data_IF_604193129853
#
_entry.id   IF_604193129853
#
_cell.length_a   1.000
_cell.length_b   1.000
_cell.length_c   1.000
_cell.angle_alpha   90.00
_cell.angle_beta   90.00
_cell.angle_gamma   90.00
#
_symmetry.space_group_name_H-M   'P 1'
#
loop_
_entity.id
_entity.type
_entity.pdbx_description
1 polymer ?
#
# COMPACT_ATOMS: atom_id res chain seq x y z
N UNK A 1 22.31 -16.13 -10.30
CA UNK A 1 23.89 -16.21 -9.29
C UNK A 1 23.35 -16.91 -7.89
N UNK A 2 24.64 -17.15 -7.53
CA UNK A 2 24.71 -17.42 -5.80
C UNK A 2 24.87 -15.98 -4.86
N UNK A 3 23.86 -16.42 -4.12
CA UNK A 3 23.37 -14.63 -2.97
C UNK A 3 24.79 -15.14 -2.18
N UNK A 4 25.83 -14.17 -1.71
CA UNK A 4 26.21 -14.07 -0.62
C UNK A 4 25.56 -14.52 0.94
N UNK A 5 23.95 -14.71 0.40
CA UNK A 5 23.53 -14.65 2.32
C UNK A 5 22.54 -15.78 1.53
N UNK A 6 22.76 -16.64 2.69
CA UNK A 6 22.02 -18.09 2.71
C UNK A 6 20.68 -18.15 2.92
N UNK A 7 19.97 -17.04 4.03
CA UNK A 7 19.27 -17.08 4.58
C UNK A 7 18.78 -15.52 4.32
N UNK A 8 18.55 -15.38 3.37
CA UNK A 8 17.86 -13.93 2.53
C UNK A 8 16.16 -14.18 2.36
N UNK A 9 15.23 -13.56 3.30
CA UNK A 9 13.74 -13.46 2.97
C UNK A 9 13.69 -11.85 2.64
N UNK A 10 12.65 -11.49 1.55
CA UNK A 10 12.02 -10.53 1.10
C UNK A 10 10.77 -10.21 1.50
N UNK A 11 10.26 -9.49 1.77
CA UNK A 11 8.99 -8.67 2.51
C UNK A 11 8.84 -7.79 1.42
N UNK A 12 7.82 -8.26 0.64
CA UNK A 12 7.28 -7.65 -0.60
C UNK A 12 5.58 -7.16 -0.63
N UNK A 13 5.82 -6.99 0.53
CA UNK A 13 3.99 -7.05 0.63
C UNK A 13 3.43 -5.37 0.15
N UNK A 14 4.81 -4.41 0.71
CA UNK A 14 4.24 -3.31 -0.26
C UNK A 14 4.90 -3.02 -1.23
N UNK A 15 5.02 -3.86 -2.49
CA UNK A 15 6.02 -3.86 -3.58
C UNK A 15 5.45 -5.64 -4.92
N UNK A 16 3.87 -5.15 -5.10
CA UNK A 16 3.47 -6.29 -5.71
C UNK A 16 3.69 -7.09 -6.89
N UNK A 17 3.76 -6.42 -7.67
CA UNK A 17 4.55 -6.34 -9.25
C UNK A 17 5.87 -6.54 -9.30
N UNK A 18 6.84 -6.29 -8.37
CA UNK A 18 7.91 -6.52 -8.86
C UNK A 18 8.14 -8.29 -8.66
N UNK A 19 8.99 -8.30 -9.63
CA UNK A 19 9.54 -9.64 -9.57
C UNK A 19 10.45 -10.68 -8.80
N UNK A 20 10.33 -11.57 -8.22
CA UNK A 20 10.86 -12.01 -7.03
C UNK A 20 11.96 -12.12 -7.87
N UNK A 21 13.09 -12.28 -6.47
CA UNK A 21 14.85 -12.92 -7.42
C UNK A 21 14.70 -13.81 -7.45
N UNK A 22 15.75 -14.64 -8.14
CA UNK A 22 15.50 -16.31 -8.34
C UNK A 22 16.44 -16.98 -6.90
N UNK A 23 15.72 -17.60 -6.39
CA UNK A 23 16.49 -18.54 -5.32
C UNK A 23 16.17 -17.57 -4.18
N UNK A 24 15.35 -16.17 -4.17
CA UNK A 24 14.62 -16.05 -2.75
C UNK A 24 13.71 -15.90 -2.18
N UNK A 25 13.26 -16.11 -1.18
CA UNK A 25 11.99 -16.17 -0.70
C UNK A 25 11.26 -15.31 -0.70
N UNK A 26 10.08 -14.96 -1.53
CA UNK A 26 9.75 -13.50 -0.86
C UNK A 26 8.45 -13.78 -1.03
N UNK A 27 7.73 -12.72 -0.05
CA UNK A 27 6.38 -12.23 0.09
C UNK A 27 6.16 -11.35 -0.40
N UNK A 28 5.07 -11.44 -0.51
CA UNK A 28 3.94 -10.73 -1.04
C UNK A 28 2.38 -10.27 -0.10
N UNK A 29 1.58 -8.99 -0.42
CA UNK A 29 0.41 -8.78 0.01
C UNK A 29 -0.76 -8.26 -1.11
N UNK A 30 -1.15 -9.36 -1.60
CA UNK A 30 -2.26 -8.40 -2.83
C UNK A 30 -3.06 -7.72 -2.29
N UNK A 31 -3.77 -7.56 -0.93
CA UNK A 31 -4.35 -6.88 -0.12
C UNK A 31 -4.00 -5.49 0.04
N UNK A 32 -2.79 -4.77 -0.37
CA UNK A 32 -2.59 -3.65 -0.09
C UNK A 32 -2.79 -2.96 -1.36
N UNK A 33 -3.35 -3.85 -2.66
CA UNK A 33 -3.16 -2.81 -3.83
C UNK A 33 -4.43 -3.23 -4.41
N UNK A 34 -5.07 -4.56 -3.93
CA UNK A 34 -6.43 -4.98 -4.54
C UNK A 34 -7.57 -5.14 -3.46
N UNK A 35 -8.36 -5.33 -4.25
CA UNK A 35 -10.03 -5.12 -3.32
C UNK A 35 -10.58 -6.81 -2.63
N UNK A 36 -9.13 -7.57 -1.61
CA UNK A 36 -9.86 -8.68 -1.33
C UNK A 36 -9.53 -8.49 0.33
N UNK A 37 -10.11 -9.58 0.93
CA UNK A 37 -10.24 -9.36 2.60
C UNK A 37 -8.86 -10.00 3.01
N UNK A 38 -8.19 -10.83 2.61
CA UNK A 38 -6.60 -11.15 2.94
C UNK A 38 -6.16 -11.48 2.00
N UNK A 39 -5.36 -12.64 2.44
CA UNK A 39 -4.42 -13.39 0.93
C UNK A 39 -2.54 -12.94 1.33
N UNK A 40 -1.78 -14.01 0.85
CA UNK A 40 -0.63 -13.84 0.57
C UNK A 40 0.07 -14.72 -0.64
N UNK A 41 1.35 -14.19 -1.18
CA UNK A 41 1.86 -15.01 -2.01
C UNK A 41 3.36 -15.25 -1.88
N UNK A 42 3.49 -16.77 -1.33
CA UNK A 42 5.58 -16.42 -1.46
C UNK A 42 5.93 -17.12 -2.93
N UNK A 43 6.63 -16.47 -3.27
CA UNK A 43 7.62 -17.12 -4.12
C UNK A 43 8.93 -17.78 -3.59
N UNK A 44 8.62 -18.96 -3.83
CA UNK A 44 9.74 -20.05 -3.14
C UNK A 44 10.40 -20.69 -3.90
N UNK A 45 11.55 -21.19 -3.82
CA UNK A 45 12.16 -22.57 -4.35
C UNK A 45 11.84 -23.60 -3.82
N UNK A 46 11.22 -23.74 -2.29
CA UNK A 46 11.16 -24.64 -1.31
C UNK A 46 9.69 -25.23 -1.49
N UNK A 47 9.39 -26.28 -1.55
CA UNK A 47 8.12 -26.79 -1.09
C UNK A 47 8.08 -26.98 0.18
N UNK A 48 6.75 -26.72 0.69
CA UNK A 48 6.32 -26.91 1.78
C UNK A 48 5.51 -28.36 1.75
N UNK A 49 6.20 -29.62 2.51
CA UNK A 49 5.53 -30.64 3.05
C UNK A 49 4.30 -30.73 3.87
N UNK A 50 3.71 -29.85 3.65
CA UNK A 50 2.37 -29.73 4.73
C UNK A 50 1.25 -29.97 3.87
N UNK A 51 0.21 -30.15 4.54
CA UNK A 51 -0.97 -30.06 3.53
C UNK A 51 -2.11 -28.64 4.56
N UNK A 52 -1.64 -27.66 3.55
CA UNK A 52 -2.65 -26.68 4.31
C UNK A 52 -4.06 -26.60 4.12
N UNK A 53 -4.85 -26.68 5.18
CA UNK A 53 -6.08 -26.32 5.21
C UNK A 53 -6.69 -25.25 4.02
N UNK A 54 -7.58 -25.35 3.18
CA UNK A 54 -8.49 -24.05 2.43
C UNK A 54 -8.89 -23.17 3.47
N UNK A 55 -8.79 -22.21 3.40
CA UNK A 55 -9.30 -20.78 4.16
C UNK A 55 -11.02 -20.21 3.66
N UNK A 56 -11.64 -19.57 4.49
CA UNK A 56 -12.73 -19.40 3.81
C UNK A 56 -13.12 -17.73 3.98
N UNK A 57 -13.09 -17.04 2.98
CA UNK A 57 -12.70 -15.50 3.72
C UNK A 57 -14.13 -14.83 3.09
N UNK A 58 -15.34 -15.63 2.95
CA UNK A 58 -16.72 -14.61 2.49
C UNK A 58 -17.30 -13.58 3.93
N UNK A 59 -17.03 -14.09 4.91
CA UNK A 59 -17.39 -13.54 6.11
C UNK A 59 -16.54 -11.70 6.43
N UNK A 60 -15.61 -12.24 5.62
CA UNK A 60 -13.81 -10.92 5.67
C UNK A 60 -14.11 -10.09 4.54
N UNK A 61 -15.25 -9.99 3.82
CA UNK A 61 -15.47 -9.15 2.77
C UNK A 61 -16.08 -7.89 3.11
N UNK A 62 -17.12 -7.90 4.19
CA UNK A 62 -18.26 -6.77 4.26
C UNK A 62 -17.81 -5.49 4.38
N UNK A 63 -16.19 -5.27 4.86
CA UNK A 63 -15.64 -4.06 4.56
C UNK A 63 -15.69 -3.58 3.19
N UNK A 64 -14.82 -4.62 2.36
CA UNK A 64 -14.82 -4.06 1.05
C UNK A 64 -16.43 -3.83 0.12
N UNK A 65 -17.16 -4.52 0.43
CA UNK A 65 -18.97 -4.66 -0.14
C UNK A 65 -19.78 -3.34 0.50
N UNK A 66 -19.51 -2.98 2.16
CA UNK A 66 -19.24 -1.30 2.09
C UNK A 66 -19.16 -0.42 1.68
N UNK A 67 -17.66 -0.43 1.40
CA UNK A 67 -16.82 0.62 0.62
C UNK A 67 -17.27 0.68 -1.09
N UNK A 68 -17.53 -0.89 -1.74
CA UNK A 68 -18.30 -0.61 -2.75
C UNK A 68 -19.70 0.38 -3.20
N UNK A 69 -20.38 -0.14 -2.01
CA UNK A 69 -21.84 0.07 -2.20
C UNK A 69 -22.10 1.81 -1.72
N UNK A 70 -21.12 2.07 -0.68
CA UNK A 70 -21.24 2.92 0.26
C UNK A 70 -20.11 4.54 0.14
N UNK A 71 -18.96 4.25 0.91
CA UNK A 71 -17.74 5.14 1.49
C UNK A 71 -16.80 4.14 2.26
N UNK A 72 -15.96 4.67 1.87
CA UNK A 72 -14.16 4.14 2.80
C UNK A 72 -15.04 4.15 4.04
N UNK A 73 -15.62 5.14 4.52
CA UNK A 73 -16.16 5.24 6.40
C UNK A 73 -16.59 4.59 6.86
N UNK A 74 -17.77 4.39 5.92
CA UNK A 74 -19.09 3.33 6.33
C UNK A 74 -18.14 1.81 6.21
N UNK A 75 -17.40 1.62 5.95
CA UNK A 75 -16.02 0.27 5.66
C UNK A 75 -15.85 0.35 6.72
N UNK A 76 -15.01 1.38 7.25
CA UNK A 76 -13.62 1.42 8.51
C UNK A 76 -13.66 0.46 9.30
N UNK A 77 -15.13 0.60 10.17
CA UNK A 77 -15.18 -0.21 11.40
C UNK A 77 -15.29 -1.73 11.19
N UNK A 78 -15.87 -1.79 10.05
CA UNK A 78 -15.51 -3.46 9.23
C UNK A 78 -14.17 -4.02 8.80
N UNK A 79 -13.57 -2.94 8.28
CA UNK A 79 -11.84 -3.03 7.88
C UNK A 79 -11.10 -3.27 9.25
N UNK A 80 -11.48 -2.75 10.31
CA UNK A 80 -10.54 -2.79 11.64
C UNK A 80 -10.69 -4.07 12.02
N UNK A 81 -12.30 -4.16 11.99
CA UNK A 81 -12.76 -5.94 12.53
C UNK A 81 -11.47 -7.02 12.27
N UNK A 82 -11.72 -7.06 10.54
CA UNK A 82 -11.07 -7.80 9.91
C UNK A 82 -9.34 -7.36 10.28
N UNK A 83 -8.74 -6.99 10.36
CA UNK A 83 -7.60 -6.96 10.72
C UNK A 83 -7.11 -7.21 12.00
N UNK A 84 -8.13 -7.13 12.75
CA UNK A 84 -7.80 -7.96 14.05
C UNK A 84 -8.31 -9.50 14.55
N UNK A 85 -8.64 -10.32 13.08
CA UNK A 85 -9.44 -11.14 12.39
C UNK A 85 -8.22 -12.03 11.82
N UNK A 86 -7.47 -11.03 11.38
CA UNK A 86 -6.54 -11.91 10.29
C UNK A 86 -4.97 -12.06 11.67
N UNK A 87 -4.80 -10.97 12.82
CA UNK A 87 -3.58 -11.43 13.78
C UNK A 87 -3.56 -12.92 14.18
N UNK A 88 -2.33 -13.33 14.13
CA UNK A 88 -2.38 -14.94 14.64
C UNK A 88 -3.07 -15.88 14.08
N UNK A 89 -3.89 -16.01 12.76
CA UNK A 89 -4.43 -16.85 11.67
C UNK A 89 -3.48 -17.75 12.09
N UNK A 90 -3.55 -19.48 11.86
CA UNK A 90 -2.82 -20.35 11.48
C UNK A 90 -2.39 -20.22 9.59
N UNK A 91 -1.21 -20.63 9.36
CA UNK A 91 -1.30 -21.17 7.97
C UNK A 91 -2.31 -21.64 6.96
N UNK A 92 -2.57 -20.77 6.16
CA UNK A 92 -3.92 -21.51 5.35
C UNK A 92 -3.82 -21.65 3.55
N UNK A 93 -3.94 -22.03 3.05
CA UNK A 93 -4.46 -22.07 1.55
C UNK A 93 -5.14 -21.05 1.13
N UNK A 94 -4.73 -19.86 0.30
CA UNK A 94 -5.87 -19.22 -0.40
C UNK A 94 -7.04 -19.58 -0.76
N UNK A 95 -8.05 -18.88 0.11
CA UNK A 95 -9.61 -19.14 0.08
C UNK A 95 -10.19 -18.94 -1.45
N UNK A 96 -10.79 -20.24 -1.86
CA UNK A 96 -11.45 -20.02 -3.65
C UNK A 96 -11.69 -18.62 -3.87
N UNK A 97 -12.82 -17.85 -3.08
CA UNK A 97 -12.91 -16.53 -3.41
C UNK A 97 -11.99 -15.71 -3.71
N UNK A 98 -11.35 -15.53 -2.79
CA UNK A 98 -9.50 -14.49 -3.00
C UNK A 98 -9.19 -15.36 -4.24
N UNK A 99 -9.16 -16.19 -4.53
CA UNK A 99 -8.38 -16.48 -5.45
C UNK A 99 -9.04 -15.79 -7.01
N UNK A 100 -10.62 -16.26 -6.85
CA UNK A 100 -11.85 -15.81 -7.73
C UNK A 100 -11.31 -14.60 -8.63
N UNK A 101 -11.38 -13.27 -7.18
CA UNK A 101 -11.05 -12.19 -6.94
C UNK A 101 -9.95 -11.59 -7.90
N UNK A 102 -8.95 -12.29 -7.85
CA UNK A 102 -7.59 -12.17 -7.84
C UNK A 102 -7.64 -12.27 -9.59
N UNK A 103 -8.05 -13.69 -9.88
CA UNK A 103 -8.30 -13.71 -11.54
C UNK A 103 -9.16 -12.84 -11.89
N UNK A 104 -9.70 -12.29 -11.73
CA UNK A 104 -10.14 -11.28 -12.29
C UNK A 104 -10.00 -10.03 -12.96
N UNK A 105 -8.74 -9.76 -11.96
CA UNK A 105 -7.95 -8.13 -12.11
C UNK A 105 -7.18 -8.02 -13.48
N UNK A 106 -7.73 -6.59 -14.55
CA UNK A 106 -6.72 -6.74 -15.20
C UNK A 106 -5.40 -5.88 -14.45
N UNK A 107 -4.57 -6.77 -14.38
CA UNK A 107 -3.12 -6.14 -13.71
C UNK A 107 -2.26 -5.52 -14.38
N UNK A 108 -2.55 -5.20 -16.04
CA UNK A 108 -2.04 -4.37 -16.85
C UNK A 108 -2.33 -3.03 -16.81
N UNK A 109 -3.92 -2.83 -17.01
CA UNK A 109 -4.52 -1.94 -16.20
C UNK A 109 -4.33 -1.23 -15.23
N UNK A 110 -4.45 -2.03 -14.01
CA UNK A 110 -3.96 -1.49 -13.07
C UNK A 110 -2.48 -0.70 -12.69
N UNK A 111 -1.35 -0.98 -13.36
CA UNK A 111 -0.20 -0.90 -13.62
C UNK A 111 0.22 0.55 -14.41
N UNK A 112 -0.44 0.45 -15.47
CA UNK A 112 -0.78 1.81 -16.13
C UNK A 112 -1.40 2.77 -15.41
N UNK A 113 -2.21 2.46 -15.12
CA UNK A 113 -2.98 3.66 -13.90
C UNK A 113 -2.38 4.03 -12.76
N UNK A 114 -1.68 3.10 -12.00
CA UNK A 114 -0.49 3.86 -10.98
C UNK A 114 0.30 4.65 -11.51
N UNK A 115 0.96 3.84 -12.57
CA UNK A 115 2.24 4.67 -12.91
C UNK A 115 1.91 5.95 -13.73
N UNK A 116 0.71 6.00 -14.04
CA UNK A 116 0.11 7.23 -14.85
C UNK A 116 -0.24 8.28 -13.73
N UNK A 117 -0.87 7.97 -12.23
CA UNK A 117 -0.85 8.98 -11.77
C UNK A 117 0.13 8.82 -11.10
N UNK A 118 1.16 8.24 -10.27
CA UNK A 118 2.05 8.22 -9.77
C UNK A 118 3.33 9.53 -10.76
N UNK A 119 3.54 9.62 -12.38
CA UNK A 119 4.26 10.03 -13.00
C UNK A 119 3.81 11.80 -12.71
N UNK A 120 1.94 11.87 -12.95
CA UNK A 120 1.52 12.99 -12.77
C UNK A 120 1.66 13.43 -11.15
N UNK A 121 1.44 13.17 -10.71
CA UNK A 121 2.09 13.86 -9.70
C UNK A 121 3.44 13.98 -9.09
N UNK A 122 4.60 13.24 -9.54
CA UNK A 122 6.01 13.41 -9.32
C UNK A 122 6.12 14.53 -10.20
N UNK A 123 5.82 14.87 -11.62
CA UNK A 123 5.47 16.25 -12.37
C UNK A 123 4.95 17.42 -11.96
N UNK A 124 4.23 17.99 -11.12
CA UNK A 124 4.16 18.65 -10.57
C UNK A 124 4.29 18.89 -9.00
N UNK A 125 5.26 17.84 -8.08
CA UNK A 125 5.54 17.70 -6.44
C UNK A 125 6.78 17.81 -6.48
N UNK A 126 7.52 17.16 -7.18
CA UNK A 126 8.67 17.00 -7.32
C UNK A 126 9.90 17.82 -6.64
N UNK A 127 9.34 19.43 -7.13
CA UNK A 127 10.13 20.33 -6.77
C UNK A 127 10.02 21.10 -5.63
N UNK A 128 8.93 20.70 -4.74
CA UNK A 128 8.69 20.79 -3.30
C UNK A 128 8.63 19.26 -2.70
N UNK A 129 9.08 18.49 -2.91
CA UNK A 129 9.40 17.05 -2.24
C UNK A 129 10.67 16.92 -1.58
N UNK A 130 10.77 17.01 -0.55
CA UNK A 130 11.88 16.81 -0.12
C UNK A 130 12.66 15.65 -0.01
N UNK A 131 12.01 14.49 -0.23
CA UNK A 131 12.51 13.34 -0.99
C UNK A 131 12.70 12.91 -1.94
N UNK A 132 14.19 13.03 -2.81
CA UNK A 132 14.53 12.43 -3.99
C UNK A 132 14.58 10.82 -3.96
N UNK A 133 13.10 11.13 -5.06
CA UNK A 133 12.61 9.72 -5.52
C UNK A 133 13.27 9.24 -7.22
N UNK A 134 13.67 8.20 -6.71
CA UNK A 134 14.52 7.69 -7.75
C UNK A 134 13.79 6.46 -8.15
N UNK A 135 12.60 6.77 -9.48
CA UNK A 135 11.85 5.51 -9.69
C UNK A 135 12.08 4.86 -10.86
N UNK A 136 12.46 3.65 -11.12
CA UNK A 136 12.90 3.25 -12.13
C UNK A 136 11.63 2.63 -13.05
N UNK A 137 11.80 2.89 -14.34
CA UNK A 137 10.56 2.66 -15.20
C UNK A 137 9.60 1.13 -15.32
N UNK A 138 10.09 0.30 -14.56
CA UNK A 138 9.50 -0.80 -14.44
C UNK A 138 8.82 -1.23 -13.33
N UNK A 139 9.37 -0.08 -12.22
CA UNK A 139 8.53 0.42 -11.05
C UNK A 139 7.30 0.36 -10.70
N UNK A 140 6.10 -0.13 -10.12
CA UNK A 140 4.59 0.17 -9.90
C UNK A 140 4.31 0.65 -8.41
N UNK A 141 4.38 1.85 -8.44
CA UNK A 141 4.33 2.18 -6.96
C UNK A 141 2.67 2.02 -6.14
N UNK A 142 3.11 1.81 -4.82
CA UNK A 142 1.93 1.43 -4.13
C UNK A 142 1.25 3.10 -3.67
N UNK A 143 2.01 4.00 -3.55
CA UNK A 143 1.86 5.37 -3.16
C UNK A 143 2.88 6.22 -3.48
N UNK A 144 2.40 7.65 -3.54
CA UNK A 144 3.66 8.71 -3.73
C UNK A 144 4.01 9.21 -2.71
N UNK A 145 5.31 9.26 -1.97
CA UNK A 145 5.93 10.14 -0.98
C UNK A 145 5.91 11.52 -0.50
N UNK A 146 5.15 12.22 -0.23
CA UNK A 146 5.55 13.03 -0.15
C UNK A 146 5.99 13.89 1.10
N UNK A 147 7.35 14.69 1.39
CA UNK A 147 7.85 15.15 2.08
C UNK A 147 8.11 16.61 2.16
N UNK A 148 7.18 17.32 3.19
CA UNK A 148 7.64 18.47 3.38
C UNK A 148 7.44 18.64 4.91
N UNK A 149 8.17 20.07 5.48
CA UNK A 149 7.97 20.45 6.93
C UNK A 149 6.67 20.37 7.49
N UNK A 150 5.68 20.63 6.75
CA UNK A 150 4.24 20.91 7.06
C UNK A 150 3.80 20.14 7.49
N UNK A 151 3.51 20.17 8.99
CA UNK A 151 3.24 19.28 9.85
C UNK A 151 1.65 19.22 9.70
N UNK A 152 1.16 19.76 9.27
CA UNK A 152 -0.50 19.66 9.59
C UNK A 152 -1.32 19.03 8.21
N UNK A 153 -0.36 19.26 7.06
CA UNK A 153 -0.40 18.79 5.63
C UNK A 153 -1.76 17.37 5.75
N UNK A 154 -1.27 16.45 6.20
CA UNK A 154 -1.92 15.15 6.34
C UNK A 154 -3.11 15.18 7.15
N UNK A 155 -3.92 16.50 8.01
CA UNK A 155 -4.92 16.87 8.52
C UNK A 155 -5.91 17.63 7.40
N UNK A 156 -4.81 18.22 6.66
CA UNK A 156 -5.79 19.18 5.53
C UNK A 156 -6.30 18.21 4.52
N UNK A 157 -4.98 17.06 3.93
CA UNK A 157 -5.78 16.24 3.22
C UNK A 157 -7.02 14.96 3.73
N UNK A 158 -6.60 14.58 5.06
CA UNK A 158 -7.72 14.14 6.18
C UNK A 158 -9.17 14.93 5.36
N UNK A 159 -9.15 16.64 5.93
CA UNK A 159 -10.30 17.05 6.11
C UNK A 159 -10.88 17.81 4.78
N UNK A 160 -10.42 16.95 3.56
CA UNK A 160 -10.45 16.93 2.18
C UNK A 160 -10.75 15.55 1.44
N UNK A 161 -11.20 14.66 2.65
CA UNK A 161 -11.48 12.90 2.81
C UNK A 161 -10.56 12.36 1.33
N UNK A 162 -9.22 13.21 1.60
CA UNK A 162 -8.24 12.47 1.17
C UNK A 162 -7.12 11.50 2.17
N UNK A 163 -7.40 10.21 2.20
CA UNK A 163 -7.02 9.50 3.74
C UNK A 163 -5.53 8.96 2.93
N UNK A 164 -4.69 9.21 3.83
CA UNK A 164 -3.09 8.92 3.93
C UNK A 164 -3.30 8.41 4.52
N UNK A 165 -2.18 6.82 4.97
CA UNK A 165 -1.95 6.13 5.49
C UNK A 165 -0.51 6.64 6.44
N UNK A 166 -0.28 6.59 7.71
CA UNK A 166 1.33 6.40 8.45
C UNK A 166 1.86 5.24 8.82
N UNK A 167 3.08 5.03 7.94
CA UNK A 167 3.98 4.13 8.06
C UNK A 167 5.34 4.95 8.47
N UNK A 168 6.11 4.45 9.93
CA UNK A 168 5.19 3.06 11.02
C UNK A 168 4.59 4.00 12.16
N UNK A 169 3.81 3.63 12.56
CA UNK A 169 3.18 4.33 13.70
C UNK A 169 3.90 4.03 15.46
N UNK A 170 4.19 2.41 14.95
CA UNK A 170 5.52 1.92 16.23
C UNK A 170 6.46 2.96 16.36
N UNK A 171 7.10 2.93 15.18
CA UNK A 171 8.08 4.53 15.36
C UNK A 171 8.26 4.95 16.41
N UNK A 172 7.27 5.98 16.40
CA UNK A 172 6.74 7.50 17.60
C UNK A 172 7.24 7.03 18.83
N UNK A 173 7.15 5.69 18.54
CA UNK A 173 7.20 5.19 20.50
C UNK A 173 8.98 4.30 20.55
N UNK A 174 9.17 3.79 19.31
CA UNK A 174 10.53 3.47 19.65
C UNK A 174 11.96 4.28 19.19
N UNK A 175 11.72 5.74 18.74
CA UNK A 175 13.02 6.37 18.16
C UNK A 175 12.45 7.73 19.58
N UNK A 176 13.94 8.51 19.15
CA UNK A 176 13.56 9.58 19.98
C UNK A 176 12.94 10.63 19.12
N UNK A 177 13.15 11.94 19.49
CA UNK A 177 12.53 13.15 18.58
C UNK A 177 13.45 13.37 17.98
N UNK A 178 14.62 13.31 17.65
CA UNK A 178 15.53 13.85 16.73
C UNK A 178 15.86 12.62 15.64
N UNK A 179 15.05 11.84 15.95
CA UNK A 179 15.51 10.41 14.79
C UNK A 179 14.91 10.60 13.58
N UNK A 180 15.70 10.36 12.50
CA UNK A 180 15.64 10.46 11.44
C UNK A 180 13.95 10.09 10.71
N UNK A 181 13.89 8.72 11.58
CA UNK A 181 12.48 8.20 11.18
C UNK A 181 11.35 7.80 11.73
N UNK A 182 11.43 8.76 12.81
CA UNK A 182 10.30 9.95 13.50
C UNK A 182 10.17 10.50 12.40
N UNK A 183 10.61 11.91 12.34
CA UNK A 183 10.75 12.81 11.30
C UNK A 183 9.51 12.31 10.05
N UNK A 184 10.00 11.40 9.04
CA UNK A 184 9.72 11.05 8.03
C UNK A 184 7.77 10.34 8.45
N UNK A 185 8.25 9.38 9.53
CA UNK A 185 6.88 8.98 10.30
C UNK A 185 5.19 10.22 10.77
N UNK A 186 5.89 11.45 10.94
CA UNK A 186 5.39 12.40 11.31
C UNK A 186 5.40 13.40 10.20
N UNK A 187 6.01 13.55 9.23
CA UNK A 187 6.12 14.52 8.10
C UNK A 187 5.85 14.33 6.58
N UNK A 188 5.76 12.76 6.47
CA UNK A 188 5.64 12.50 4.79
C UNK A 188 3.95 12.23 4.99
N UNK A 189 3.43 12.33 3.82
CA UNK A 189 2.31 12.07 3.52
C UNK A 189 2.24 10.89 2.27
N UNK A 190 1.67 9.56 2.21
CA UNK A 190 1.87 8.89 1.38
C UNK A 190 -0.03 9.19 0.78
N UNK A 191 0.79 9.79 -0.29
CA UNK A 191 -0.54 10.06 -1.15
C UNK A 191 -1.01 8.56 -2.32
N UNK A 192 -2.54 8.96 -2.04
CA UNK A 192 -3.15 7.40 -2.89
C UNK A 192 -2.38 7.55 -4.78
N UNK A 193 -2.27 6.89 -5.13
CA UNK A 193 -2.21 6.68 -6.65
C UNK A 193 -2.90 5.23 -7.33
N UNK A 194 -3.66 5.04 -6.79
CA UNK A 194 -4.21 3.40 -6.85
C UNK A 194 -5.34 3.88 -8.19
N UNK A 195 -5.34 2.27 -8.58
CA UNK A 195 -6.02 2.23 -9.98
C UNK A 195 -7.67 2.91 -9.73
N UNK A 196 -7.82 3.19 -9.02
CA UNK A 196 -9.59 3.93 -8.91
C UNK A 196 -9.84 5.34 -9.37
N UNK A 197 -8.53 5.92 -8.58
CA UNK A 197 -8.19 7.27 -9.13
C UNK A 197 -7.94 7.78 -10.80
N UNK A 198 -8.78 8.72 -10.98
CA UNK A 198 -8.56 9.37 -12.17
C UNK A 198 -7.71 10.54 -12.12
N UNK A 199 -7.20 11.53 -13.18
CA UNK A 199 -6.39 12.81 -13.04
C UNK A 199 -6.95 13.77 -12.65
N UNK A 200 -8.11 14.17 -12.47
CA UNK A 200 -9.00 15.15 -11.76
C UNK A 200 -8.81 15.06 -9.94
N UNK A 201 -8.95 13.41 -9.91
CA UNK A 201 -8.45 13.16 -8.32
C UNK A 201 -6.96 13.77 -8.23
N UNK A 202 -5.98 13.39 -8.83
CA UNK A 202 -4.45 13.88 -8.64
C UNK A 202 -4.25 15.36 -8.58
N UNK A 203 -5.42 15.99 -9.39
CA UNK A 203 -5.52 17.63 -9.71
C UNK A 203 -5.96 17.96 -8.33
N UNK A 204 -6.65 17.24 -7.47
CA UNK A 204 -7.58 18.19 -6.47
C UNK A 204 -6.29 17.14 -5.31
N UNK A 205 -5.50 16.28 -5.18
CA UNK A 205 -4.93 16.41 -4.32
C UNK A 205 -3.54 17.82 -4.24
N UNK A 206 -2.88 17.94 -5.43
CA UNK A 206 -2.12 18.96 -6.11
C UNK A 206 -2.66 20.40 -5.38
N UNK A 207 -3.94 20.95 -5.62
CA UNK A 207 -4.63 21.63 -5.35
C UNK A 207 -4.50 21.47 -3.47
N UNK A 208 -5.08 21.10 -3.07
CA UNK A 208 -5.09 20.58 -1.72
C UNK A 208 -3.61 20.72 -0.80
N UNK A 209 -2.77 20.31 -1.62
CA UNK A 209 -1.17 20.34 -1.19
C UNK A 209 -1.10 22.21 -1.32
N UNK A 210 -1.04 22.29 -2.46
CA UNK A 210 -0.38 23.80 -2.41
C UNK A 210 -1.26 24.86 -2.04
N UNK A 211 -2.61 24.91 -1.64
CA UNK A 211 -2.98 25.78 -0.80
C UNK A 211 -2.78 25.48 0.31
N UNK A 212 -2.54 24.66 0.94
CA UNK A 212 -1.52 24.02 2.34
C UNK A 212 -0.20 24.53 2.17
N UNK A 213 0.81 24.73 1.49
CA UNK A 213 1.78 24.59 1.32
C UNK A 213 1.72 26.79 1.11
N UNK A 214 1.12 27.32 0.45
CA UNK A 214 0.73 28.35 0.17
C UNK A 214 0.36 29.79 1.33
N UNK A 215 -0.23 28.62 2.55
CA UNK A 215 -0.68 29.31 3.78
C UNK A 215 0.72 29.99 4.49
N UNK A 216 1.90 29.81 4.27
CA UNK A 216 2.84 30.05 4.54
C UNK A 216 3.74 31.23 4.50
#
# INVERSE_FOLDING_TARGET
MKTKIDNLIIDSAQSFFSKPLENIHTIYSPRKFFGVSDGAYLATNRLLDENLQNDISFDRMNHLLLRADLNAEEGYAEFCKNDSVLINNPIRSMSQLTQKILCSIDYTGVKEIRRKNFDFLDSKLKNKNLLNLKVSEDSIPMVYPFWSHKKDLKKVLLNNRIYCATYWPNVLEWCNDNDLEKVLTMEVVYLPIDQRYCEEDMKFIIQCINNSLNDV
#
